data_IF_531900877815
#
_entry.id   IF_531900877815
#
_cell.length_a   1.000
_cell.length_b   1.000
_cell.length_c   1.000
_cell.angle_alpha   90.00
_cell.angle_beta   90.00
_cell.angle_gamma   90.00
#
_symmetry.space_group_name_H-M   'P 1'
#
loop_
_entity.id
_entity.type
_entity.pdbx_description
1 polymer ?
#
# COMPACT_ATOMS: atom_id res chain seq x y z
N UNK A 1 1.73 86.86 -50.05
CA UNK A 1 2.35 86.08 -50.40
C UNK A 1 1.44 85.21 -48.80
N UNK A 2 0.94 83.77 -49.70
CA UNK A 2 0.30 82.70 -49.24
C UNK A 2 0.27 82.21 -50.24
N UNK A 3 1.20 80.57 -50.43
CA UNK A 3 0.92 79.40 -51.15
C UNK A 3 1.67 78.01 -49.96
N UNK A 4 0.75 77.51 -48.49
CA UNK A 4 0.96 76.37 -48.68
C UNK A 4 1.90 75.52 -48.56
N UNK A 5 2.44 75.14 -47.46
CA UNK A 5 3.34 73.85 -46.99
C UNK A 5 2.61 72.95 -46.84
N UNK A 6 2.67 71.90 -48.00
CA UNK A 6 2.55 70.40 -48.14
C UNK A 6 3.46 69.56 -47.64
N UNK A 7 3.33 69.19 -46.49
CA UNK A 7 3.12 67.10 -46.57
C UNK A 7 4.37 66.71 -46.93
N UNK A 8 5.74 66.25 -46.87
CA UNK A 8 5.62 64.60 -46.73
C UNK A 8 5.89 64.41 -44.64
N UNK A 9 4.94 63.79 -44.41
CA UNK A 9 4.93 62.81 -43.41
C UNK A 9 5.30 61.70 -44.15
N UNK A 10 6.56 60.83 -43.63
CA UNK A 10 7.03 59.47 -44.25
C UNK A 10 6.42 58.70 -43.63
N UNK A 11 5.78 57.70 -44.06
CA UNK A 11 4.97 56.46 -43.50
C UNK A 11 6.08 55.85 -42.14
N UNK A 12 5.76 55.69 -41.16
CA UNK A 12 6.77 54.97 -40.23
C UNK A 12 6.20 53.03 -40.68
N UNK A 13 6.18 52.78 -41.72
CA UNK A 13 5.94 50.89 -41.10
C UNK A 13 7.05 50.30 -40.10
N UNK A 14 6.20 49.90 -38.98
CA UNK A 14 6.76 49.68 -38.00
C UNK A 14 5.51 48.62 -38.00
N UNK A 15 5.90 46.94 -38.25
CA UNK A 15 5.70 45.32 -37.74
C UNK A 15 4.90 45.29 -36.39
N UNK A 16 3.74 45.11 -35.72
CA UNK A 16 3.18 44.71 -34.85
C UNK A 16 2.61 43.64 -34.78
N UNK A 17 3.23 42.44 -35.65
CA UNK A 17 2.70 40.82 -35.37
C UNK A 17 3.26 40.67 -34.06
N UNK A 18 2.31 40.15 -33.10
CA UNK A 18 2.33 39.71 -32.07
C UNK A 18 2.35 41.48 -30.81
N UNK A 19 1.26 41.57 -30.62
CA UNK A 19 0.65 42.23 -29.51
C UNK A 19 0.43 41.06 -28.80
N UNK A 20 0.49 40.05 -27.78
CA UNK A 20 -0.15 39.14 -26.78
C UNK A 20 -1.46 39.83 -26.43
N UNK A 21 -2.85 39.31 -26.14
CA UNK A 21 -3.60 40.14 -26.23
C UNK A 21 -4.06 40.15 -24.46
N UNK A 22 -2.73 41.30 -23.77
CA UNK A 22 -2.98 41.04 -22.83
C UNK A 22 -4.31 40.95 -21.30
N UNK A 23 -5.54 41.31 -22.13
CA UNK A 23 -6.56 41.45 -21.80
C UNK A 23 -7.12 39.49 -21.33
N UNK A 24 -6.36 38.72 -22.77
CA UNK A 24 -6.71 37.34 -22.69
C UNK A 24 -5.84 36.29 -21.81
N UNK A 25 -4.97 37.23 -21.30
CA UNK A 25 -3.93 36.74 -20.43
C UNK A 25 -4.28 37.10 -19.14
N UNK A 26 -4.98 38.20 -18.79
CA UNK A 26 -5.27 38.83 -17.16
C UNK A 26 -6.07 37.90 -17.03
N UNK A 27 -7.40 37.35 -17.99
CA UNK A 27 -8.44 36.81 -17.91
C UNK A 27 -8.12 34.99 -17.77
N UNK A 28 -7.28 34.81 -18.23
CA UNK A 28 -6.30 33.25 -18.17
C UNK A 28 -6.23 33.36 -16.54
N UNK A 29 -5.58 34.37 -16.31
CA UNK A 29 -4.91 34.40 -14.77
C UNK A 29 -6.11 33.88 -13.78
N UNK A 30 -7.10 34.80 -13.98
CA UNK A 30 -8.42 35.07 -12.79
C UNK A 30 -8.93 33.80 -13.23
N UNK A 31 -8.69 33.12 -14.21
CA UNK A 31 -9.51 31.54 -14.66
C UNK A 31 -8.58 30.53 -13.82
N UNK A 32 -7.31 30.96 -13.51
CA UNK A 32 -6.80 30.02 -13.08
C UNK A 32 -6.26 30.19 -11.74
N UNK A 33 -6.21 31.29 -10.88
CA UNK A 33 -6.68 31.43 -10.33
C UNK A 33 -7.95 30.65 -9.08
N UNK A 34 -9.26 31.03 -9.62
CA UNK A 34 -10.44 30.43 -9.29
C UNK A 34 -10.43 28.90 -9.30
N UNK A 35 -9.36 28.17 -10.32
CA UNK A 35 -9.41 26.85 -10.27
C UNK A 35 -8.63 26.32 -9.25
N UNK A 36 -7.69 27.35 -9.05
CA UNK A 36 -6.84 26.47 -7.77
C UNK A 36 -7.43 26.27 -6.27
N UNK A 37 -8.00 27.92 -6.14
CA UNK A 37 -9.29 27.86 -5.08
C UNK A 37 -9.93 26.72 -4.67
N UNK A 38 -10.39 26.66 -6.16
CA UNK A 38 -11.86 25.14 -5.79
C UNK A 38 -10.87 24.07 -5.71
N UNK A 39 -10.02 23.87 -6.40
CA UNK A 39 -8.92 22.64 -6.09
C UNK A 39 -8.40 22.78 -4.84
N UNK A 40 -8.37 23.25 -3.93
CA UNK A 40 -7.71 23.75 -2.74
C UNK A 40 -9.05 23.29 -1.44
N UNK A 41 -10.47 23.77 -1.82
CA UNK A 41 -11.61 23.25 -1.50
C UNK A 41 -12.20 21.61 -1.59
N UNK A 42 -11.99 21.19 -2.83
CA UNK A 42 -12.13 20.00 -2.96
C UNK A 42 -10.68 19.06 -2.44
N UNK A 43 -9.95 19.29 -2.27
CA UNK A 43 -8.84 18.66 -1.39
C UNK A 43 -9.23 18.70 -0.40
N UNK A 44 -9.22 20.22 0.44
CA UNK A 44 -9.76 20.15 1.75
C UNK A 44 -10.79 19.16 1.94
N UNK A 45 -11.53 19.10 1.23
CA UNK A 45 -13.24 18.41 1.57
C UNK A 45 -12.94 16.65 1.56
N UNK A 46 -11.99 16.36 0.52
CA UNK A 46 -11.68 14.68 0.37
C UNK A 46 -10.86 14.54 1.52
N UNK A 47 -10.04 15.22 2.11
CA UNK A 47 -9.80 14.95 3.33
C UNK A 47 -10.11 15.03 4.42
N UNK A 48 -10.63 15.81 4.92
CA UNK A 48 -11.85 15.39 6.07
C UNK A 48 -12.71 14.61 5.47
N UNK A 49 -13.21 14.14 4.64
CA UNK A 49 -14.13 12.57 4.56
C UNK A 49 -13.13 11.55 4.24
N UNK A 50 -11.33 11.41 4.02
CA UNK A 50 -10.99 10.20 4.14
C UNK A 50 -10.71 10.17 5.75
N UNK A 51 -10.46 11.40 6.74
CA UNK A 51 -10.12 11.09 7.98
C UNK A 51 -11.56 10.57 8.52
N UNK A 52 -12.67 11.20 8.47
CA UNK A 52 -13.92 10.51 9.07
C UNK A 52 -14.13 9.08 8.71
N UNK A 53 -13.94 8.67 7.29
CA UNK A 53 -14.36 7.02 6.88
C UNK A 53 -12.94 6.43 7.31
N UNK A 54 -12.06 6.90 7.94
CA UNK A 54 -10.56 6.12 8.29
C UNK A 54 -11.24 6.31 9.70
N UNK A 55 -11.01 7.08 10.85
CA UNK A 55 -12.00 7.01 12.29
C UNK A 55 -13.34 6.00 12.47
N UNK A 56 -14.17 6.26 11.53
CA UNK A 56 -15.47 5.26 11.08
C UNK A 56 -14.44 3.91 11.26
N UNK A 57 -13.91 3.82 10.18
CA UNK A 57 -13.49 1.74 9.97
C UNK A 57 -12.38 1.54 10.88
N UNK A 58 -11.89 2.65 11.68
CA UNK A 58 -11.37 2.31 13.36
C UNK A 58 -11.83 1.91 14.00
N UNK A 59 -13.13 2.49 14.23
CA UNK A 59 -13.79 2.35 15.70
C UNK A 59 -14.94 1.37 15.23
N UNK A 60 -15.57 0.81 13.83
CA UNK A 60 -16.10 -0.42 13.89
C UNK A 60 -15.20 -1.58 13.78
N UNK A 61 -13.70 -1.81 13.00
CA UNK A 61 -12.55 -2.37 13.71
C UNK A 61 -12.31 -2.70 15.21
N UNK A 62 -12.75 -1.90 16.00
CA UNK A 62 -12.31 -2.09 17.26
C UNK A 62 -12.88 -2.36 18.07
N UNK A 63 -14.55 -2.02 17.43
CA UNK A 63 -15.44 -2.50 18.35
C UNK A 63 -16.17 -3.91 17.90
N UNK A 64 -15.63 -4.63 16.72
CA UNK A 64 -15.75 -5.58 16.49
C UNK A 64 -14.20 -6.74 16.80
N UNK A 65 -13.34 -6.13 16.84
CA UNK A 65 -11.86 -6.85 17.35
C UNK A 65 -12.55 -6.88 18.89
N UNK A 66 -12.80 -5.99 19.78
CA UNK A 66 -13.15 -6.55 21.47
C UNK A 66 -13.94 -7.31 21.66
N UNK A 67 -14.41 -7.89 21.01
CA UNK A 67 -15.46 -9.19 21.16
C UNK A 67 -14.83 -10.94 20.95
N UNK A 68 -13.95 -10.81 19.86
CA UNK A 68 -13.83 -12.11 19.37
C UNK A 68 -12.51 -12.61 20.04
N UNK A 69 -12.42 -13.60 20.20
CA UNK A 69 -11.59 -14.61 20.81
C UNK A 69 -10.25 -14.82 19.26
N UNK A 70 -9.01 -14.34 19.50
CA UNK A 70 -8.30 -14.76 19.30
C UNK A 70 -7.90 -16.58 18.93
N UNK A 71 -8.26 -16.57 17.75
CA UNK A 71 -7.83 -18.07 17.16
C UNK A 71 -6.44 -18.29 16.56
N UNK A 72 -6.00 -17.90 16.62
CA UNK A 72 -4.22 -17.52 15.55
C UNK A 72 -3.79 -17.86 16.88
N UNK A 73 -2.54 -18.90 16.86
CA UNK A 73 -1.57 -18.77 17.91
C UNK A 73 -0.58 -17.68 17.72
N UNK A 74 -0.61 -17.02 19.23
CA UNK A 74 0.42 -15.99 19.45
C UNK A 74 1.72 -16.42 18.72
N UNK A 75 2.25 -17.46 19.30
CA UNK A 75 3.22 -17.96 18.00
C UNK A 75 2.97 -18.74 17.49
N UNK A 76 3.91 -19.30 15.64
CA UNK A 76 3.23 -19.93 15.39
C UNK A 76 4.04 -21.72 15.76
N UNK A 77 3.18 -22.66 15.45
CA UNK A 77 3.63 -24.12 15.80
C UNK A 77 4.97 -24.67 15.55
N UNK A 78 5.29 -25.35 16.90
CA UNK A 78 6.66 -25.40 16.37
C UNK A 78 6.70 -27.17 16.15
N UNK A 79 5.56 -27.80 17.00
CA UNK A 79 5.22 -29.28 16.41
C UNK A 79 4.17 -29.58 16.13
N UNK A 80 4.06 -30.63 14.70
CA UNK A 80 2.95 -31.17 14.04
C UNK A 80 1.58 -31.34 14.92
N UNK A 81 1.88 -31.99 15.88
CA UNK A 81 0.99 -32.57 17.03
C UNK A 81 -0.02 -31.60 17.69
N UNK A 82 0.81 -30.73 17.89
CA UNK A 82 -0.20 -29.27 18.07
C UNK A 82 -0.92 -28.59 17.38
N UNK A 83 -0.48 -28.39 16.09
CA UNK A 83 -1.20 -28.26 15.40
C UNK A 83 -2.65 -28.89 14.83
N UNK A 84 -2.20 -30.22 14.48
CA UNK A 84 -3.26 -31.17 14.41
C UNK A 84 -4.66 -30.80 15.71
N UNK A 85 -3.94 -31.03 16.75
CA UNK A 85 -4.97 -30.53 17.86
C UNK A 85 -5.96 -29.22 17.84
N UNK A 86 -5.09 -28.23 17.14
CA UNK A 86 -5.74 -26.97 16.24
C UNK A 86 -6.44 -26.86 15.32
N UNK A 87 -6.14 -27.47 14.06
CA UNK A 87 -7.32 -28.28 13.55
C UNK A 87 -8.57 -29.00 13.71
N UNK A 88 -8.58 -29.68 14.80
CA UNK A 88 -9.39 -30.58 15.11
C UNK A 88 -10.94 -29.50 15.81
N UNK A 89 -9.79 -28.61 16.80
CA UNK A 89 -11.27 -27.52 17.36
C UNK A 89 -11.52 -26.62 16.13
N UNK A 90 -10.98 -26.28 15.65
CA UNK A 90 -11.56 -25.43 14.06
C UNK A 90 -12.53 -26.03 13.50
N UNK A 91 -12.34 -27.49 13.39
CA UNK A 91 -13.13 -27.93 12.55
C UNK A 91 -14.27 -28.15 12.86
N UNK A 92 -14.55 -28.69 14.64
CA UNK A 92 -15.56 -28.91 15.24
C UNK A 92 -16.33 -27.93 15.71
N UNK A 93 -16.00 -26.97 14.87
CA UNK A 93 -16.63 -25.48 15.45
C UNK A 93 -17.13 -24.47 14.55
N UNK A 94 -17.89 -24.33 14.05
CA UNK A 94 -18.36 -23.10 12.93
C UNK A 94 -18.08 -21.80 13.22
N UNK A 95 -18.15 -21.52 14.31
CA UNK A 95 -17.77 -19.98 15.23
C UNK A 95 -16.47 -19.89 15.13
N UNK A 96 -15.65 -21.00 15.42
CA UNK A 96 -14.27 -20.99 15.59
C UNK A 96 -13.59 -20.66 14.32
N UNK A 97 -14.15 -21.08 13.14
CA UNK A 97 -13.78 -21.58 11.58
C UNK A 97 -13.78 -19.91 10.89
N UNK A 98 -15.23 -19.36 11.70
CA UNK A 98 -15.39 -17.94 11.19
C UNK A 98 -14.78 -17.06 11.98
N UNK A 99 -14.23 -17.15 12.82
CA UNK A 99 -13.49 -16.26 13.76
C UNK A 99 -11.68 -16.15 13.08
N UNK A 100 -11.41 -17.50 12.37
CA UNK A 100 -10.32 -17.83 11.92
C UNK A 100 -10.45 -17.26 10.66
N UNK A 101 -11.15 -17.32 9.61
CA UNK A 101 -11.52 -16.44 8.62
C UNK A 101 -11.10 -14.78 8.50
N UNK A 102 -12.19 -13.90 9.78
CA UNK A 102 -12.03 -13.17 9.90
C UNK A 102 -10.33 -12.68 10.65
N UNK A 103 -9.68 -13.24 11.47
CA UNK A 103 -8.60 -12.90 11.81
C UNK A 103 -7.68 -13.44 10.19
N UNK A 104 -7.62 -13.92 9.19
CA UNK A 104 -7.11 -14.13 8.09
C UNK A 104 -7.10 -12.65 7.26
N UNK A 105 -8.57 -12.35 7.25
CA UNK A 105 -9.01 -11.24 6.45
C UNK A 105 -8.51 -10.01 6.92
N UNK A 106 -7.84 -9.78 8.21
CA UNK A 106 -7.01 -8.81 8.38
C UNK A 106 -5.38 -8.71 7.89
N UNK A 107 -5.32 -9.90 7.36
CA UNK A 107 -3.69 -10.06 6.74
C UNK A 107 -3.81 -8.55 5.26
N UNK A 108 -3.50 -7.63 5.50
CA UNK A 108 -3.44 -6.81 4.61
C UNK A 108 -2.02 -7.03 3.94
N UNK A 109 -1.92 -7.55 2.71
CA UNK A 109 -0.85 -8.26 1.31
C UNK A 109 -1.58 -7.65 0.40
N UNK A 110 -0.03 -7.15 -0.33
CA UNK A 110 -0.15 -6.00 -1.54
C UNK A 110 -0.40 -7.68 -3.13
N UNK A 111 -0.29 -8.43 -3.01
CA UNK A 111 -0.88 -9.61 -3.35
C UNK A 111 -1.15 -11.26 -3.21
N UNK A 112 -1.96 -11.78 -3.77
CA UNK A 112 -2.04 -13.30 -3.01
C UNK A 112 -0.97 -13.98 -2.98
N UNK A 113 0.15 -13.84 -3.47
CA UNK A 113 1.42 -15.11 -3.07
C UNK A 113 1.49 -14.37 -1.69
N UNK A 114 2.03 -13.18 -1.09
CA UNK A 114 2.12 -12.50 -0.03
C UNK A 114 1.57 -12.68 0.63
N UNK A 115 -0.11 -12.76 0.81
CA UNK A 115 -1.47 -12.92 1.57
C UNK A 115 -0.96 -14.54 2.08
N UNK A 116 -0.75 -15.49 1.41
CA UNK A 116 -0.49 -16.95 1.98
C UNK A 116 0.57 -17.09 2.13
N UNK A 117 1.92 -16.66 2.13
CA UNK A 117 3.43 -16.75 2.94
C UNK A 117 2.61 -15.63 4.30
N UNK A 118 2.03 -14.90 4.43
CA UNK A 118 1.41 -14.33 5.40
C UNK A 118 1.13 -14.82 6.69
N UNK A 119 -0.24 -15.56 6.25
CA UNK A 119 -1.21 -16.12 6.58
C UNK A 119 -0.37 -18.10 7.24
N UNK A 120 0.34 -18.13 6.65
CA UNK A 120 1.24 -19.57 6.66
C UNK A 120 2.22 -19.59 8.11
N UNK A 121 3.05 -17.85 8.04
CA UNK A 121 4.00 -17.51 8.68
C UNK A 121 3.23 -17.72 10.26
N UNK A 122 1.58 -17.32 10.40
CA UNK A 122 0.93 -17.06 11.32
C UNK A 122 0.87 -18.29 12.25
N UNK A 123 0.42 -19.43 11.42
CA UNK A 123 0.29 -20.66 11.73
C UNK A 123 1.33 -21.91 12.25
N UNK A 124 2.62 -21.49 11.21
CA UNK A 124 3.62 -22.56 11.39
C UNK A 124 5.05 -21.84 11.58
N UNK A 125 5.98 -22.52 12.53
CA UNK A 125 7.22 -22.48 11.85
C UNK A 125 7.72 -23.11 10.22
N UNK A 126 8.70 -22.84 10.06
CA UNK A 126 9.13 -22.90 8.47
C UNK A 126 9.32 -24.50 8.70
N UNK A 127 9.74 -25.24 9.60
CA UNK A 127 10.30 -26.66 9.85
C UNK A 127 8.97 -27.43 9.77
N UNK A 128 7.46 -26.93 10.53
CA UNK A 128 6.55 -27.94 10.30
C UNK A 128 5.72 -27.00 9.39
N UNK A 129 5.71 -26.06 8.42
CA UNK A 129 5.48 -25.93 7.20
C UNK A 129 5.96 -26.52 5.99
N UNK A 130 7.13 -27.06 6.14
CA UNK A 130 7.95 -28.28 5.22
C UNK A 130 6.95 -29.44 5.40
N UNK A 131 6.81 -30.02 6.44
CA UNK A 131 6.18 -30.95 6.62
C UNK A 131 4.73 -31.28 6.38
N UNK A 132 3.93 -29.76 5.68
CA UNK A 132 2.85 -29.83 5.04
C UNK A 132 2.72 -29.37 4.22
N UNK A 133 3.99 -28.57 3.20
CA UNK A 133 4.06 -28.49 1.90
C UNK A 133 4.44 -29.84 0.91
N UNK A 134 4.21 -29.49 -0.58
CA UNK A 134 4.61 -30.38 -1.20
C UNK A 134 5.71 -30.57 -1.58
N UNK A 135 6.58 -30.35 -0.40
CA UNK A 135 8.20 -29.96 -0.29
C UNK A 135 8.64 -31.38 1.22
N UNK A 136 7.65 -31.24 1.66
CA UNK A 136 7.57 -32.78 2.53
C UNK A 136 7.78 -33.88 1.96
N UNK A 137 6.67 -34.15 0.76
CA UNK A 137 6.83 -35.54 0.01
C UNK A 137 8.01 -35.90 -0.50
N UNK A 138 8.88 -36.85 -0.40
CA UNK A 138 9.93 -37.15 -0.54
C UNK A 138 10.24 -37.35 -2.21
N UNK A 139 9.18 -37.26 -3.26
CA UNK A 139 8.63 -37.79 -4.03
C UNK A 139 8.89 -36.66 -5.34
N UNK A 140 8.98 -35.51 -5.45
CA UNK A 140 9.09 -34.14 -5.94
C UNK A 140 9.76 -32.60 -5.26
N UNK A 141 10.35 -32.33 -6.71
CA UNK A 141 11.31 -31.19 -6.54
C UNK A 141 10.41 -29.63 -6.76
N UNK A 142 10.70 -29.06 -4.85
CA UNK A 142 10.25 -27.83 -5.07
C UNK A 142 10.40 -27.06 -6.06
N UNK A 143 9.40 -26.07 -6.47
CA UNK A 143 9.05 -25.46 -7.40
C UNK A 143 9.54 -23.99 -7.51
N UNK A 144 10.13 -23.68 -6.18
CA UNK A 144 11.58 -23.13 -6.14
C UNK A 144 12.38 -23.34 -5.32
N UNK A 145 13.65 -23.80 -6.23
CA UNK A 145 14.69 -23.96 -5.40
C UNK A 145 15.12 -22.40 -4.88
N UNK A 146 14.79 -22.03 -3.83
CA UNK A 146 15.39 -20.95 -2.90
C UNK A 146 16.73 -20.78 -2.84
N UNK A 147 17.32 -19.98 -4.11
CA UNK A 147 18.84 -20.13 -3.87
C UNK A 147 19.08 -18.94 -2.92
N UNK A 148 19.30 -19.21 -1.90
CA UNK A 148 19.15 -18.64 -0.21
C UNK A 148 19.56 -18.87 0.78
N UNK A 149 19.95 -20.07 0.87
CA UNK A 149 20.46 -21.16 2.16
C UNK A 149 21.73 -21.05 2.28
N UNK A 150 22.80 -20.12 1.95
CA UNK A 150 23.80 -19.84 2.82
C UNK A 150 23.88 -19.66 4.34
N UNK A 151 24.03 -20.25 4.82
CA UNK A 151 24.23 -19.92 6.55
C UNK A 151 25.36 -18.70 6.77
N UNK A 152 24.49 -17.73 7.23
CA UNK A 152 25.25 -16.60 7.56
C UNK A 152 26.33 -17.30 8.72
N UNK A 153 27.87 -16.70 8.73
CA UNK A 153 28.46 -17.54 9.16
C UNK A 153 28.54 -16.76 10.74
N UNK A 154 28.22 -17.70 11.74
CA UNK A 154 28.32 -17.28 13.07
C UNK A 154 29.95 -16.52 13.63
N UNK A 155 30.18 -15.95 13.06
CA UNK A 155 31.64 -15.10 14.21
C UNK A 155 31.35 -14.67 15.17
N UNK A 156 31.30 -15.45 16.44
CA UNK A 156 31.70 -15.08 17.43
C UNK A 156 32.70 -16.39 18.23
N UNK A 157 33.60 -16.00 18.04
CA UNK A 157 34.70 -16.55 18.97
C UNK A 157 36.23 -15.92 19.05
N UNK A 158 36.41 -14.89 20.07
CA UNK A 158 37.88 -14.53 19.74
C UNK A 158 38.08 -15.46 21.35
N UNK A 159 39.28 -15.90 21.18
CA UNK A 159 40.12 -16.64 22.39
C UNK A 159 40.95 -17.71 21.80
N UNK A 160 42.31 -18.21 21.66
CA UNK A 160 42.73 -19.49 22.57
C UNK A 160 43.40 -20.06 21.64
N UNK A 161 44.82 -20.07 21.51
CA UNK A 161 45.70 -20.95 21.69
C UNK A 161 46.53 -21.99 20.66
N UNK A 162 46.91 -22.25 19.93
CA UNK A 162 48.63 -22.34 20.18
C UNK A 162 49.57 -22.02 19.24
#
# INVERSE_FOLDING_TARGET
MDFNSSFISIGCEQTTKSIVDFDDLSSKLDSLDKKVEDLLKEHHTTQKLLKRVLEEVKSTSHNATKKRNKILPQKPFAEAHDFATFEDKIQSSETKFNDLVAELQMIIASNSDKFVKMAWRKVFTDDVAQIYSWKGTKTKKPRHTIKNSLPLPRIWNSSGLH
#
